data_IF_565570568969
#
_entry.id   IF_565570568969
#
_cell.length_a   1.000
_cell.length_b   1.000
_cell.length_c   1.000
_cell.angle_alpha   90.00
_cell.angle_beta   90.00
_cell.angle_gamma   90.00
#
_symmetry.space_group_name_H-M   'P 1'
#
loop_
_entity.id
_entity.type
_entity.pdbx_description
1 polymer ?
#
# COMPACT_ATOMS: atom_id res chain seq x y z
N UNK A 1 -0.64 21.27 -16.89
CA UNK A 1 -1.26 20.82 -15.27
C UNK A 1 -2.53 20.88 -15.25
N UNK A 2 -3.53 20.00 -15.93
CA UNK A 2 -4.71 19.33 -15.38
C UNK A 2 -4.44 19.01 -14.72
N UNK A 3 -5.69 19.08 -13.35
CA UNK A 3 -5.55 18.80 -11.83
C UNK A 3 -5.49 17.49 -11.64
N UNK A 4 -5.29 16.60 -10.91
CA UNK A 4 -5.02 15.24 -10.56
C UNK A 4 -6.40 14.91 -10.29
N UNK A 5 -7.29 15.37 -9.80
CA UNK A 5 -9.04 15.17 -10.01
C UNK A 5 -9.83 16.04 -11.11
N UNK A 6 -9.25 16.19 -11.68
CA UNK A 6 -10.10 16.78 -12.74
C UNK A 6 -9.68 15.29 -13.98
N UNK A 7 -8.61 14.72 -14.00
CA UNK A 7 -8.64 13.72 -14.55
C UNK A 7 -9.21 12.07 -13.72
N UNK A 8 -9.17 12.35 -12.47
CA UNK A 8 -10.12 11.18 -11.61
C UNK A 8 -11.36 11.82 -11.86
N UNK A 9 -12.07 12.61 -11.90
CA UNK A 9 -13.41 13.35 -12.86
C UNK A 9 -13.83 13.06 -14.37
N UNK A 10 -12.70 13.01 -14.79
CA UNK A 10 -12.81 12.52 -16.15
C UNK A 10 -12.81 10.95 -16.65
N UNK A 11 -12.33 10.53 -15.67
CA UNK A 11 -13.10 8.99 -15.95
C UNK A 11 -14.48 8.77 -15.62
N UNK A 12 -14.86 8.04 -16.53
CA UNK A 12 -16.56 7.87 -16.62
C UNK A 12 -16.87 7.28 -15.13
N UNK A 13 -18.38 8.11 -15.12
CA UNK A 13 -19.09 8.40 -13.94
C UNK A 13 -18.76 6.37 -12.87
N UNK A 14 -17.87 5.46 -13.00
CA UNK A 14 -17.71 4.20 -12.51
C UNK A 14 -16.23 4.43 -11.99
N UNK A 15 -15.56 5.16 -12.15
CA UNK A 15 -13.44 5.35 -11.96
C UNK A 15 -13.78 5.79 -10.52
N UNK A 16 -14.01 5.89 -9.72
CA UNK A 16 -12.82 6.76 -8.58
C UNK A 16 -11.69 6.50 -8.52
N UNK A 17 -10.90 7.13 -8.33
CA UNK A 17 -9.70 6.86 -7.60
C UNK A 17 -9.04 8.48 -7.50
N UNK A 18 -9.36 8.94 -6.13
CA UNK A 18 -9.20 10.11 -6.12
C UNK A 18 -7.93 10.52 -5.32
N UNK A 19 -7.33 9.38 -4.64
CA UNK A 19 -6.15 10.00 -3.69
C UNK A 19 -4.78 9.37 -4.76
N UNK A 20 -4.43 8.89 -5.84
CA UNK A 20 -3.06 8.46 -5.70
C UNK A 20 -1.95 9.60 -6.25
N UNK A 21 -0.98 9.44 -5.04
CA UNK A 21 0.09 9.32 -5.68
C UNK A 21 0.80 8.76 -6.93
N UNK A 22 1.15 8.92 -8.07
CA UNK A 22 2.30 8.62 -9.13
C UNK A 22 2.44 7.28 -8.57
N UNK A 23 2.00 5.88 -8.60
CA UNK A 23 2.35 4.45 -8.01
C UNK A 23 2.85 3.26 -8.87
N UNK A 24 3.10 3.93 -10.37
CA UNK A 24 3.27 3.00 -11.36
C UNK A 24 4.97 2.59 -11.41
N UNK A 25 5.05 1.49 -11.35
CA UNK A 25 6.29 0.84 -11.94
C UNK A 25 5.78 -0.53 -12.68
N UNK A 26 6.13 -1.14 -14.24
CA UNK A 26 5.56 -1.55 -14.59
C UNK A 26 6.85 -2.79 -15.25
N UNK A 27 7.40 -3.54 -15.16
CA UNK A 27 8.15 -4.94 -15.47
C UNK A 27 7.52 -5.71 -16.19
N UNK A 28 7.14 -5.52 -17.83
CA UNK A 28 6.82 -6.57 -18.54
C UNK A 28 6.95 -7.82 -18.64
N UNK A 29 8.07 -8.21 -18.07
CA UNK A 29 9.29 -9.42 -17.91
C UNK A 29 8.51 -10.54 -16.82
N UNK A 30 7.53 -9.62 -16.14
CA UNK A 30 6.69 -10.48 -15.13
C UNK A 30 5.05 -10.94 -15.69
N UNK A 31 4.17 -11.92 -14.92
CA UNK A 31 3.41 -11.83 -15.36
C UNK A 31 2.23 -13.10 -13.81
N UNK A 32 1.45 -12.02 -13.75
CA UNK A 32 0.42 -12.80 -12.47
C UNK A 32 0.08 -14.12 -12.79
N UNK A 33 -0.15 -15.15 -12.23
CA UNK A 33 -0.35 -16.47 -12.28
C UNK A 33 -0.82 -16.80 -10.70
N UNK A 34 -1.73 -17.33 -11.25
CA UNK A 34 -2.63 -18.74 -9.69
C UNK A 34 -1.81 -19.35 -8.88
N UNK A 35 -1.44 -19.41 -7.82
CA UNK A 35 -0.27 -20.05 -7.15
C UNK A 35 -1.01 -20.35 -5.87
N UNK A 36 -1.46 -21.67 -5.10
CA UNK A 36 -1.82 -21.37 -4.12
C UNK A 36 -3.90 -20.51 -4.26
N UNK A 37 -3.78 -19.71 -3.04
CA UNK A 37 -4.97 -18.69 -2.93
C UNK A 37 -4.65 -17.73 -3.27
N UNK A 38 -3.23 -17.23 -3.98
CA UNK A 38 -3.10 -16.24 -4.62
C UNK A 38 -2.71 -15.92 -6.05
N UNK A 39 -2.74 -14.91 -6.64
CA UNK A 39 -1.88 -15.05 -7.87
C UNK A 39 -1.39 -13.89 -7.84
N UNK A 40 0.22 -14.51 -8.00
CA UNK A 40 1.81 -14.11 -8.07
C UNK A 40 2.54 -13.95 -9.08
N UNK A 41 3.30 -12.82 -8.98
CA UNK A 41 3.78 -12.18 -10.91
C UNK A 41 4.86 -12.99 -10.75
N UNK A 42 6.12 -13.04 -9.89
CA UNK A 42 6.85 -14.36 -9.87
C UNK A 42 6.74 -15.73 -9.10
N UNK A 43 6.29 -16.68 -9.17
CA UNK A 43 6.30 -17.45 -8.52
C UNK A 43 7.45 -18.47 -7.67
N UNK A 44 8.38 -18.15 -8.35
CA UNK A 44 9.96 -19.09 -7.83
C UNK A 44 10.52 -18.21 -7.14
N UNK A 45 9.82 -16.94 -6.73
CA UNK A 45 10.52 -15.55 -5.60
C UNK A 45 9.77 -16.16 -4.13
N UNK A 46 8.74 -17.10 -3.57
CA UNK A 46 7.75 -17.29 -2.72
C UNK A 46 7.26 -18.60 -2.63
N UNK A 47 7.49 -19.58 -1.81
CA UNK A 47 6.25 -20.52 -1.13
C UNK A 47 5.00 -20.78 -1.36
N UNK A 48 4.69 -21.25 -1.84
CA UNK A 48 2.58 -21.23 -1.85
C UNK A 48 1.76 -21.00 -0.36
N UNK A 49 3.02 -22.07 0.02
CA UNK A 49 2.66 -21.58 2.09
C UNK A 49 2.42 -20.32 2.32
N UNK A 50 3.78 -19.62 1.50
CA UNK A 50 3.99 -18.09 2.31
C UNK A 50 2.60 -17.23 1.42
N UNK A 51 2.56 -17.31 0.08
CA UNK A 51 1.31 -16.77 -0.51
C UNK A 51 0.23 -16.66 0.04
N UNK A 52 -0.14 -17.50 0.47
CA UNK A 52 -1.70 -18.02 0.82
C UNK A 52 -1.63 -17.34 2.41
N UNK A 53 -0.49 -17.76 3.14
CA UNK A 53 -0.38 -16.62 4.52
C UNK A 53 -0.29 -15.31 4.04
N UNK A 54 -0.06 -14.45 3.08
CA UNK A 54 -0.02 -13.15 3.24
C UNK A 54 -1.31 -12.94 2.31
N UNK A 55 -2.06 -13.63 1.38
CA UNK A 55 -3.62 -13.53 0.87
C UNK A 55 -4.34 -13.24 2.05
N UNK A 56 -4.17 -13.80 2.89
CA UNK A 56 -5.06 -13.73 4.29
C UNK A 56 -4.86 -12.61 4.78
N UNK A 57 -4.23 -11.37 4.54
CA UNK A 57 -3.55 -10.40 4.86
C UNK A 57 -3.19 -8.95 4.17
N UNK A 58 -4.44 -9.29 3.02
CA UNK A 58 -4.41 -8.17 1.63
C UNK A 58 -5.44 -7.02 2.10
N UNK A 59 -5.47 -5.69 2.76
CA UNK A 59 -6.99 -5.50 3.16
C UNK A 59 -6.69 -3.80 1.96
N UNK A 60 -8.31 -3.85 1.15
CA UNK A 60 -8.37 -2.25 0.76
C UNK A 60 -8.76 -1.82 1.68
N UNK A 61 -8.15 -0.43 1.83
CA UNK A 61 -8.73 0.87 2.81
C UNK A 61 -9.26 1.53 1.80
N UNK A 62 -10.20 1.82 1.69
CA UNK A 62 -11.61 2.85 1.09
C UNK A 62 -11.48 4.41 2.55
N UNK A 63 -10.76 5.31 1.66
CA UNK A 63 -11.48 6.45 2.02
C UNK A 63 -12.28 7.41 1.51
N UNK A 64 -12.96 7.49 2.18
CA UNK A 64 -14.24 8.33 1.59
C UNK A 64 -14.17 9.97 1.50
N UNK A 65 -14.46 10.97 0.93
CA UNK A 65 -13.89 12.23 0.61
C UNK A 65 -15.08 13.27 0.62
N UNK A 66 -15.70 13.92 0.95
CA UNK A 66 -16.36 15.26 1.11
C UNK A 66 -15.90 16.23 0.75
N UNK A 67 -16.68 17.09 0.14
CA UNK A 67 -16.76 18.39 0.15
C UNK A 67 -16.83 18.93 1.57
N UNK A 68 -16.53 20.31 2.21
CA UNK A 68 -16.71 21.02 3.31
C UNK A 68 -18.41 21.66 2.99
N UNK A 69 -19.27 21.25 3.87
CA UNK A 69 -20.70 21.76 4.18
C UNK A 69 -21.71 20.73 3.20
N UNK A 70 -21.32 19.56 2.10
CA UNK A 70 -21.74 18.84 1.47
C UNK A 70 -22.34 17.05 1.81
N UNK A 71 -23.16 16.68 2.13
CA UNK A 71 -23.46 16.00 2.06
C UNK A 71 -23.07 14.38 1.52
N UNK A 72 -22.21 14.62 0.34
CA UNK A 72 -22.30 13.86 -0.64
C UNK A 72 -20.54 13.73 -0.45
N UNK A 73 -19.87 12.47 -0.64
CA UNK A 73 -18.77 12.01 -0.24
C UNK A 73 -18.30 11.02 -1.82
N UNK A 74 -17.34 10.95 -2.01
CA UNK A 74 -16.49 10.19 -2.85
C UNK A 74 -15.47 9.17 -2.40
N UNK A 75 -15.73 7.99 -3.13
CA UNK A 75 -14.60 6.63 -2.39
C UNK A 75 -13.53 7.06 -3.30
N UNK A 76 -11.98 6.69 -2.36
CA UNK A 76 -11.33 6.30 -2.98
C UNK A 76 -10.64 5.33 -2.42
N UNK A 77 -9.25 4.25 -2.82
CA UNK A 77 -9.03 3.30 -2.65
C UNK A 77 -7.39 3.32 -2.35
N UNK A 78 -7.03 2.87 -1.34
CA UNK A 78 -4.98 2.44 -1.15
C UNK A 78 -5.49 1.00 -0.40
N UNK A 79 -4.62 0.72 0.00
CA UNK A 79 -4.17 -0.19 1.13
C UNK A 79 -3.84 -0.22 2.61
N UNK A 80 -4.22 -1.37 3.39
CA UNK A 80 -4.22 -0.54 4.94
C UNK A 80 -3.58 -2.49 5.05
N UNK A 81 -2.78 -2.38 6.68
CA UNK A 81 -2.45 -3.92 7.35
C UNK A 81 -2.55 -3.50 8.63
N UNK A 82 -2.47 -4.92 8.91
CA UNK A 82 -2.52 -4.56 10.73
C UNK A 82 -1.60 -5.18 11.15
N UNK A 83 -0.60 -4.74 11.80
CA UNK A 83 0.41 -4.94 12.63
C UNK A 83 0.34 -5.11 14.37
N UNK A 84 0.60 -6.09 14.08
CA UNK A 84 0.95 -7.27 15.70
C UNK A 84 1.36 -6.84 16.90
N UNK A 85 0.49 -6.17 17.74
CA UNK A 85 1.18 -5.74 19.23
C UNK A 85 0.82 -6.90 20.12
N UNK A 86 0.24 -6.66 21.61
CA UNK A 86 0.31 -7.46 22.82
C UNK A 86 -0.40 -8.60 22.26
N UNK A 87 -0.51 -9.64 22.76
CA UNK A 87 -1.52 -10.42 22.76
C UNK A 87 -2.72 -10.28 23.45
N UNK A 88 -3.96 -10.53 22.57
CA UNK A 88 -5.17 -10.18 23.58
C UNK A 88 -5.15 -12.26 24.41
N UNK A 89 -5.36 -11.73 25.96
CA UNK A 89 -5.57 -12.90 26.65
C UNK A 89 -7.20 -13.93 25.58
N UNK A 90 -6.89 -15.01 25.48
CA UNK A 90 -7.63 -15.92 25.15
C UNK A 90 -8.76 -16.05 25.78
N UNK A 91 -9.89 -16.22 25.41
CA UNK A 91 -11.10 -17.31 25.80
C UNK A 91 -10.51 -19.18 25.95
N UNK A 92 -10.53 -19.63 27.00
CA UNK A 92 -10.88 -21.11 26.63
C UNK A 92 -10.85 -21.65 25.80
N UNK A 93 -10.12 -22.40 24.95
CA UNK A 93 -10.21 -22.72 23.78
C UNK A 93 -10.23 -22.40 22.65
N UNK A 94 -9.69 -20.95 22.55
CA UNK A 94 -10.10 -19.91 21.56
C UNK A 94 -8.36 -20.22 21.34
N UNK A 95 -8.38 -19.75 19.47
CA UNK A 95 -7.29 -18.90 19.04
C UNK A 95 -6.50 -18.00 19.78
N UNK A 96 -5.34 -17.94 19.81
CA UNK A 96 -4.11 -16.84 20.03
C UNK A 96 -4.25 -15.15 18.91
N UNK A 97 -4.91 -14.22 19.37
CA UNK A 97 -5.06 -13.04 18.81
C UNK A 97 -3.86 -11.51 19.62
N UNK A 98 -3.97 -11.14 19.01
CA UNK A 98 -3.50 -10.36 19.15
C UNK A 98 -4.07 -8.64 18.71
N UNK A 99 -3.52 -7.67 20.18
CA UNK A 99 -4.43 -6.34 19.62
C UNK A 99 -3.13 -5.66 18.24
N UNK A 100 -3.90 -4.93 17.26
CA UNK A 100 -3.63 -4.72 16.17
C UNK A 100 -3.46 -3.16 15.97
N UNK A 101 -2.49 -2.64 15.38
CA UNK A 101 -2.54 -1.30 14.34
C UNK A 101 -2.71 -0.79 13.16
N UNK A 102 -3.78 -0.75 12.62
CA UNK A 102 -3.89 -0.49 11.25
C UNK A 102 -2.68 0.32 10.67
N UNK A 103 -2.14 0.17 9.88
CA UNK A 103 -1.41 0.75 9.05
C UNK A 103 -1.57 1.18 7.59
N UNK A 104 -0.83 2.36 7.22
CA UNK A 104 -1.14 2.67 5.57
C UNK A 104 -0.02 3.51 5.47
N UNK A 105 -0.25 3.71 4.25
CA UNK A 105 0.48 5.76 3.45
C UNK A 105 -0.23 6.41 4.23
N UNK A 106 0.31 7.86 4.68
CA UNK A 106 -0.02 8.84 5.38
C UNK A 106 -0.84 9.64 4.09
N UNK A 107 -0.43 9.52 3.10
CA UNK A 107 -1.05 10.35 2.06
C UNK A 107 -2.61 9.96 1.43
N UNK A 108 -2.91 8.72 1.71
CA UNK A 108 -4.05 8.21 1.69
C UNK A 108 -4.84 8.86 2.76
N UNK A 109 -4.82 9.88 3.70
CA UNK A 109 -5.87 10.08 4.28
C UNK A 109 -5.98 11.46 4.37
N UNK A 110 -5.11 11.71 3.23
CA UNK A 110 -4.99 13.99 3.01
C UNK A 110 -5.66 14.13 2.53
N UNK A 111 -6.00 15.72 2.78
CA UNK A 111 -6.94 16.45 2.49
C UNK A 111 -6.40 16.64 0.82
N UNK A 112 -7.10 16.66 -0.11
CA UNK A 112 -6.91 17.08 -1.33
C UNK A 112 -7.46 18.51 -1.97
N UNK A 113 -6.90 18.87 -2.59
CA UNK A 113 -7.03 20.03 -3.08
C UNK A 113 -7.06 20.27 -5.00
N UNK A 114 -8.00 20.05 -5.21
CA UNK A 114 -7.90 19.80 -7.05
C UNK A 114 -8.26 21.09 -7.55
N UNK A 115 -8.02 21.20 -8.81
CA UNK A 115 -8.48 22.45 -9.85
C UNK A 115 -9.33 22.16 -10.64
N UNK A 116 -11.12 21.36 -10.38
CA UNK A 116 -11.65 21.58 -11.42
C UNK A 116 -12.50 22.28 -12.09
N UNK A 117 -12.05 22.34 -13.32
CA UNK A 117 -12.63 22.94 -14.78
C UNK A 117 -11.99 24.41 -14.11
N UNK A 118 -10.97 24.72 -13.74
CA UNK A 118 -10.24 25.72 -13.68
C UNK A 118 -10.30 26.41 -11.87
N UNK A 119 -11.63 25.63 -11.20
CA UNK A 119 -12.06 26.03 -10.11
C UNK A 119 -11.36 25.07 -8.58
N UNK A 120 -10.08 26.26 -7.92
CA UNK A 120 -10.07 25.09 -6.84
C UNK A 120 -11.04 24.52 -5.96
N UNK A 121 -10.94 23.03 -5.82
CA UNK A 121 -11.76 22.44 -4.77
C UNK A 121 -11.33 21.88 -3.82
N UNK A 122 -11.98 21.74 -2.96
CA UNK A 122 -11.24 21.10 -1.46
C UNK A 122 -12.34 19.92 -1.06
N UNK A 123 -11.54 18.49 -0.74
CA UNK A 123 -11.37 17.34 -0.63
C UNK A 123 -11.25 16.52 0.76
N UNK A 124 -12.21 16.80 1.65
CA UNK A 124 -11.40 16.31 2.98
C UNK A 124 -11.57 14.48 3.27
N UNK A 125 -10.78 14.04 3.92
CA UNK A 125 -11.03 12.57 4.03
C UNK A 125 -11.99 12.79 4.98
N UNK A 126 -12.95 12.11 4.97
CA UNK A 126 -14.18 12.36 6.63
C UNK A 126 -14.48 10.87 7.21
N UNK A 127 -13.70 9.87 6.14
CA UNK A 127 -14.20 8.41 7.02
C UNK A 127 -12.96 7.28 6.22
N UNK A 128 -12.86 6.25 7.46
CA UNK A 128 -11.87 5.00 6.45
C UNK A 128 -12.50 3.77 6.95
N UNK A 129 -12.51 2.95 6.16
CA UNK A 129 -13.33 1.70 6.11
C UNK A 129 -12.05 0.78 5.58
N UNK A 130 -12.62 -0.71 5.76
CA UNK A 130 -11.60 -1.70 5.51
C UNK A 130 -12.79 -2.90 4.87
N UNK A 131 -12.81 -3.80 4.59
CA UNK A 131 -13.55 -4.89 4.04
C UNK A 131 -12.54 -6.40 4.58
N UNK A 132 -13.78 -7.08 4.69
CA UNK A 132 -12.89 -8.55 5.13
C UNK A 132 -13.00 -9.42 3.67
N UNK A 133 -11.66 -10.24 3.16
CA UNK A 133 -11.86 -10.52 1.89
C UNK A 133 -12.81 -11.24 1.97
N UNK A 134 -13.27 -12.66 2.89
CA UNK A 134 -14.40 -13.39 2.74
C UNK A 134 -15.15 -13.15 3.36
N UNK A 135 -15.88 -11.93 3.57
CA UNK A 135 -17.05 -11.36 4.12
C UNK A 135 -17.50 -10.06 3.42
N UNK A 136 -17.55 -9.15 2.43
CA UNK A 136 -17.67 -7.83 2.14
C UNK A 136 -19.21 -6.78 2.40
N UNK A 137 -19.98 -7.50 3.24
CA UNK A 137 -20.58 -7.25 3.87
C UNK A 137 -19.98 -6.50 5.15
N UNK A 138 -19.30 -7.31 5.65
CA UNK A 138 -18.74 -6.74 7.04
C UNK A 138 -17.58 -5.47 7.13
N UNK A 139 -17.94 -5.00 7.61
CA UNK A 139 -17.13 -3.19 7.77
C UNK A 139 -16.26 -3.09 9.11
N UNK A 140 -15.01 -2.77 8.50
CA UNK A 140 -14.11 -2.43 9.97
C UNK A 140 -13.93 -0.74 9.57
N UNK A 141 -14.73 -0.33 10.49
CA UNK A 141 -14.30 1.56 10.43
C UNK A 141 -13.10 1.58 11.58
N UNK A 142 -12.08 2.17 10.67
CA UNK A 142 -10.80 2.90 11.16
C UNK A 142 -11.03 3.89 11.31
N UNK A 143 -10.05 4.75 12.38
CA UNK A 143 -9.52 6.01 12.56
C UNK A 143 -8.55 6.21 12.65
N UNK A 144 -7.39 7.08 12.25
CA UNK A 144 -6.32 7.57 12.25
C UNK A 144 -6.36 9.20 12.17
N UNK A 145 -5.54 9.29 13.56
CA UNK A 145 -4.95 10.36 13.83
C UNK A 145 -4.63 11.33 12.86
N UNK A 146 -4.28 11.22 11.71
CA UNK A 146 -3.73 11.69 10.43
C UNK A 146 -5.06 11.90 9.29
N UNK A 147 -6.18 11.86 9.87
CA UNK A 147 -7.12 11.95 9.13
C UNK A 147 -7.85 13.37 8.24
N UNK A 148 -7.88 13.65 7.27
CA UNK A 148 -7.81 14.71 6.57
C UNK A 148 -6.67 15.86 7.01
N UNK A 149 -5.63 15.48 7.30
CA UNK A 149 -4.10 16.04 7.15
C UNK A 149 -4.23 16.49 6.14
N UNK A 150 -2.98 17.84 6.34
CA UNK A 150 -2.64 18.73 5.26
C UNK A 150 -0.62 18.70 5.44
N UNK A 151 -0.19 18.17 3.77
CA UNK A 151 1.16 18.07 3.80
C UNK A 151 1.77 19.55 3.44
N UNK A 152 2.23 19.83 4.79
CA UNK A 152 3.03 21.26 4.73
C UNK A 152 4.56 21.11 3.86
N UNK A 153 5.43 22.39 3.72
CA UNK A 153 6.48 22.09 3.36
C UNK A 153 7.60 21.54 4.20
N UNK A 154 7.03 21.96 5.54
CA UNK A 154 8.49 21.29 6.57
C UNK A 154 8.11 19.55 6.84
N UNK A 155 6.83 19.43 6.36
CA UNK A 155 6.56 17.59 6.37
C UNK A 155 7.75 16.96 5.05
N UNK A 156 8.03 17.97 4.25
CA UNK A 156 9.16 17.52 3.08
C UNK A 156 10.24 16.95 3.60
N UNK A 157 10.32 15.30 2.89
CA UNK A 157 11.44 14.86 3.67
C UNK A 157 12.64 14.24 2.59
N UNK A 158 13.63 14.97 2.76
CA UNK A 158 14.60 14.56 1.07
C UNK A 158 15.32 13.13 1.94
N UNK A 159 15.49 12.66 0.46
CA UNK A 159 15.63 11.07 0.54
C UNK A 159 16.64 10.93 0.20
N UNK A 160 16.99 12.25 -1.10
CA UNK A 160 19.00 12.46 -1.50
C UNK A 160 18.51 13.67 -1.57
N UNK A 161 19.95 13.88 -0.84
CA UNK A 161 20.59 15.67 -0.66
C UNK A 161 20.70 16.44 -1.57
N UNK A 162 20.77 17.59 -2.06
CA UNK A 162 20.93 18.72 -3.20
C UNK A 162 22.29 18.48 -4.09
N UNK A 163 23.24 17.92 -3.30
CA UNK A 163 24.34 17.57 -3.36
C UNK A 163 24.54 16.05 -4.60
N UNK A 164 23.11 15.51 -4.60
CA UNK A 164 23.30 13.98 -5.05
C UNK A 164 22.91 13.99 -6.56
N UNK A 165 23.38 13.76 -8.07
CA UNK A 165 23.27 13.85 -9.31
C UNK A 165 22.31 13.64 -9.34
N UNK A 166 20.87 13.03 -8.64
CA UNK A 166 19.42 13.38 -8.31
C UNK A 166 18.75 13.53 -7.26
N UNK A 167 18.90 14.98 -7.00
CA UNK A 167 17.96 15.14 -5.42
C UNK A 167 16.66 14.83 -5.62
N UNK A 168 15.77 14.00 -4.19
CA UNK A 168 14.74 13.61 -4.15
C UNK A 168 13.96 14.29 -2.96
N UNK A 169 13.14 14.70 -2.94
CA UNK A 169 12.23 15.26 -1.87
C UNK A 169 10.66 14.03 -2.02
N UNK A 170 10.55 13.69 -0.96
CA UNK A 170 9.45 13.17 -1.26
C UNK A 170 8.30 14.13 0.05
N UNK A 171 7.43 14.58 -0.73
CA UNK A 171 6.38 15.67 -0.17
C UNK A 171 5.70 15.31 0.93
N UNK A 172 5.32 14.23 1.31
CA UNK A 172 4.43 13.71 2.48
C UNK A 172 5.24 13.47 3.63
N UNK A 173 6.73 13.09 3.90
CA UNK A 173 7.78 13.30 5.11
C UNK A 173 7.63 11.73 5.13
N UNK A 174 7.79 11.30 6.35
CA UNK A 174 7.49 10.01 6.65
C UNK A 174 6.29 9.21 6.84
N UNK A 175 6.19 9.08 5.50
CA UNK A 175 4.75 8.71 4.91
C UNK A 175 4.20 7.49 5.50
N UNK A 176 3.90 7.32 6.67
CA UNK A 176 3.35 6.44 7.30
C UNK A 176 2.08 6.43 8.57
N UNK A 177 0.78 6.31 8.02
CA UNK A 177 0.47 6.55 8.96
C UNK A 177 -0.47 5.44 10.11
N UNK A 178 -0.35 5.24 11.53
CA UNK A 178 -0.67 4.64 12.05
C UNK A 178 -2.18 5.34 12.79
N UNK A 179 -2.98 4.04 12.79
CA UNK A 179 -4.54 4.35 13.27
C UNK A 179 -4.65 3.87 14.73
N UNK A 180 -5.63 4.03 15.56
CA UNK A 180 -6.22 3.64 16.76
C UNK A 180 -6.08 2.06 16.54
N UNK A 181 -5.05 1.51 18.39
CA UNK A 181 -5.19 0.49 18.33
C UNK A 181 -6.44 -0.30 18.37
N UNK A 182 -6.76 -1.22 18.02
CA UNK A 182 -8.34 -2.68 17.74
C UNK A 182 -7.48 -3.71 18.83
N UNK A 183 -7.75 -3.59 20.31
CA UNK A 183 -7.66 -4.77 21.19
C UNK A 183 -8.72 -5.24 21.69
N UNK A 184 -9.67 -5.25 20.74
CA UNK A 184 -11.50 -6.40 21.14
C UNK A 184 -11.03 -7.18 19.76
N UNK A 185 -11.47 -8.75 20.47
CA UNK A 185 -11.56 -9.80 19.89
C UNK A 185 -12.48 -9.15 18.08
N UNK A 186 -11.33 -9.08 17.06
CA UNK A 186 -11.85 -9.23 15.78
C UNK A 186 -11.61 -10.41 14.73
N UNK A 187 -12.71 -11.15 14.40
CA UNK A 187 -12.33 -12.26 13.37
C UNK A 187 -11.54 -11.45 11.89
N UNK A 188 -10.79 -12.47 11.47
CA UNK A 188 -10.16 -11.84 10.36
C UNK A 188 -9.25 -10.31 10.46
N UNK A 189 -8.96 -9.98 11.60
CA UNK A 189 -7.96 -8.65 11.73
C UNK A 189 -7.17 -8.86 12.75
N UNK A 190 -7.80 -9.28 14.36
CA UNK A 190 -6.87 -9.60 15.00
C UNK A 190 -6.04 -10.91 15.47
N UNK A 191 -6.26 -12.03 14.85
CA UNK A 191 -5.68 -13.24 14.57
C UNK A 191 -4.09 -13.14 13.99
N UNK A 192 -3.28 -14.31 13.71
CA UNK A 192 -2.54 -14.39 13.06
C UNK A 192 -2.55 -14.15 11.80
N UNK A 193 -3.43 -14.83 11.41
CA UNK A 193 -3.62 -14.79 9.92
C UNK A 193 -3.93 -13.77 9.39
N UNK A 194 -4.53 -12.90 9.62
CA UNK A 194 -5.15 -11.80 9.04
C UNK A 194 -4.09 -10.32 10.21
N UNK A 195 -2.99 -10.53 10.23
CA UNK A 195 -2.30 -9.67 10.68
C UNK A 195 -0.76 -10.08 10.09
N UNK A 196 0.40 -8.83 10.57
CA UNK A 196 1.95 -8.36 10.50
C UNK A 196 2.12 -9.26 11.69
N UNK A 197 2.99 -10.20 11.95
CA UNK A 197 3.86 -9.46 12.50
C UNK A 197 5.45 -8.31 12.19
N UNK A 198 5.92 -7.22 12.92
CA UNK A 198 7.14 -7.02 12.70
C UNK A 198 8.19 -7.90 12.91
N UNK A 199 9.69 -7.34 11.78
CA UNK A 199 10.06 -7.66 12.02
C UNK A 199 11.10 -7.28 13.66
N UNK A 200 12.58 -8.38 14.02
CA UNK A 200 12.44 -7.64 15.31
C UNK A 200 13.62 -6.61 15.23
N UNK A 201 13.81 -6.01 16.16
CA UNK A 201 14.61 -4.49 16.50
C UNK A 201 15.83 -4.79 16.10
N UNK A 202 16.46 -6.06 15.64
CA UNK A 202 17.96 -6.45 15.15
C UNK A 202 17.56 -5.92 13.60
N UNK A 203 16.72 -6.38 12.78
CA UNK A 203 16.50 -6.63 11.63
C UNK A 203 17.65 -5.34 10.91
N UNK A 204 18.36 -6.07 10.18
CA UNK A 204 19.06 -5.32 9.39
C UNK A 204 18.93 -5.33 7.94
N UNK A 205 18.45 -3.83 7.16
CA UNK A 205 17.92 -3.66 5.90
C UNK A 205 19.25 -3.69 5.16
N UNK A 206 19.06 -4.42 4.09
CA UNK A 206 20.37 -4.28 3.03
C UNK A 206 20.00 -4.40 1.57
N UNK A 207 20.31 -4.27 0.73
CA UNK A 207 20.15 -4.17 -0.87
C UNK A 207 19.98 -5.67 -1.09
N UNK A 208 19.19 -6.20 -2.48
CA UNK A 208 19.23 -7.09 -2.51
C UNK A 208 18.17 -8.31 -1.28
N UNK A 209 17.31 -7.83 -0.39
CA UNK A 209 16.31 -8.44 -0.03
C UNK A 209 15.00 -8.57 -0.50
N UNK A 210 14.95 -9.88 -0.15
CA UNK A 210 13.82 -10.13 -1.30
C UNK A 210 12.05 -10.07 -0.93
N UNK A 211 11.20 -8.92 -1.04
CA UNK A 211 10.18 -8.47 -0.78
C UNK A 211 8.97 -8.69 -1.81
N UNK A 212 7.79 -8.73 -1.08
CA UNK A 212 6.33 -8.98 -1.70
C UNK A 212 5.54 -7.80 -1.07
N UNK A 213 4.26 -7.04 -1.91
CA UNK A 213 3.21 -6.76 -1.70
C UNK A 213 2.37 -7.88 -1.67
N UNK A 214 0.95 -7.75 -1.30
CA UNK A 214 -0.13 -8.32 -1.90
C UNK A 214 -1.08 -7.60 -1.55
N UNK A 215 -1.92 -7.13 -2.24
CA UNK A 215 -2.87 -6.32 -2.87
C UNK A 215 -3.80 -6.94 -3.50
N UNK A 216 -5.36 -6.17 -2.50
CA UNK A 216 -6.14 -6.63 -3.21
C UNK A 216 -7.01 -5.40 -3.66
N UNK A 217 -7.35 -5.70 -5.03
CA UNK A 217 -8.30 -4.79 -5.96
C UNK A 217 -9.50 -4.36 -6.19
N UNK A 218 -10.42 -4.08 -5.81
CA UNK A 218 -11.83 -4.24 -6.81
C UNK A 218 -11.59 -3.99 -8.38
N UNK A 219 -10.68 -3.13 -8.96
CA UNK A 219 -10.98 -3.10 -9.95
C UNK A 219 -9.20 -3.06 -10.81
N UNK A 220 -9.35 -3.62 -11.80
CA UNK A 220 -8.19 -4.05 -12.73
C UNK A 220 -7.56 -2.59 -12.62
N UNK A 221 -6.32 -2.63 -13.17
CA UNK A 221 -5.81 -1.48 -13.19
C UNK A 221 -5.88 -1.32 -14.77
N UNK A 222 -5.98 0.24 -14.78
CA UNK A 222 -6.51 0.85 -16.43
C UNK A 222 -5.40 1.86 -16.79
N UNK A 223 -5.67 1.90 -18.05
CA UNK A 223 -4.11 2.99 -18.79
C UNK A 223 -4.16 4.22 -17.85
N UNK A 224 -4.54 4.44 -17.45
CA UNK A 224 -4.29 5.99 -16.21
C UNK A 224 -3.55 5.48 -14.75
N UNK A 225 -4.11 4.16 -14.61
CA UNK A 225 -4.00 4.04 -12.69
C UNK A 225 -2.32 3.34 -13.29
N UNK A 226 -1.99 2.87 -14.50
CA UNK A 226 -0.72 2.18 -14.63
C UNK A 226 -0.04 3.45 -15.38
N UNK A 227 -0.01 4.46 -14.82
CA UNK A 227 1.15 5.66 -15.41
C UNK A 227 1.00 6.65 -14.31
N UNK A 228 2.23 6.89 -14.38
CA UNK A 228 2.95 7.98 -14.07
C UNK A 228 2.63 9.43 -13.73
N UNK A 229 2.00 9.86 -14.69
CA UNK A 229 1.26 10.91 -15.28
C UNK A 229 -0.49 10.70 -16.07
N UNK A 230 -1.00 11.03 -14.98
CA UNK A 230 -2.49 10.62 -15.84
C UNK A 230 -2.99 11.39 -16.90
N UNK A 231 -2.22 12.73 -16.95
CA UNK A 231 -2.49 13.23 -18.54
C UNK A 231 -1.94 12.72 -19.35
N UNK A 232 -1.09 11.62 -19.58
CA UNK A 232 0.00 10.97 -20.32
C UNK A 232 -0.46 9.42 -20.40
N UNK A 233 -2.13 8.81 -20.12
CA UNK A 233 -2.10 6.92 -19.60
C UNK A 233 -1.36 6.41 -20.68
N UNK A 234 -0.70 5.31 -19.85
CA UNK A 234 0.24 4.45 -20.61
C UNK A 234 -0.14 3.79 -21.79
N UNK A 235 0.73 3.27 -22.33
CA UNK A 235 0.89 2.87 -23.99
C UNK A 235 0.07 1.16 -23.99
N UNK A 236 -0.36 0.85 -22.77
CA UNK A 236 -0.04 -1.05 -22.91
C UNK A 236 -1.67 -0.99 -22.85
N UNK A 237 -1.84 -1.62 -23.17
CA UNK A 237 -3.50 -2.42 -23.73
C UNK A 237 -3.69 -2.62 -22.17
N UNK A 238 -5.05 -2.93 -22.21
CA UNK A 238 -5.68 -3.50 -21.41
C UNK A 238 -4.71 -5.40 -20.69
N UNK A 239 -5.14 -6.04 -21.80
CA UNK A 239 -4.79 -7.29 -21.53
C UNK A 239 -3.10 -7.69 -21.32
N UNK A 240 -2.77 -6.04 -21.46
CA UNK A 240 -0.68 -6.46 -21.24
C UNK A 240 -1.55 -6.05 -19.47
N UNK A 241 -1.84 -4.95 -18.91
CA UNK A 241 -1.78 -4.40 -17.54
C UNK A 241 -2.69 -5.73 -16.86
N UNK A 242 -3.32 -6.37 -17.00
CA UNK A 242 -4.22 -7.49 -16.48
C UNK A 242 -3.02 -8.68 -16.52
N UNK A 243 -2.69 -9.29 -17.56
CA UNK A 243 -1.50 -10.00 -17.49
C UNK A 243 -0.50 -9.90 -16.39
N UNK A 244 0.34 -8.37 -16.22
CA UNK A 244 1.33 -8.11 -15.16
C UNK A 244 0.56 -7.62 -13.91
N UNK A 245 -0.63 -7.70 -13.33
CA UNK A 245 -1.34 -7.32 -12.14
C UNK A 245 -2.11 -8.10 -11.78
N UNK A 246 -2.41 -9.41 -12.72
CA UNK A 246 -3.44 -10.00 -12.09
C UNK A 246 -5.05 -9.79 -12.27
N UNK A 247 -5.63 -10.05 -11.80
CA UNK A 247 -7.65 -10.10 -12.15
C UNK A 247 -7.78 -9.44 -10.54
N UNK A 248 -8.42 -8.14 -10.46
CA UNK A 248 -9.84 -7.85 -9.91
C UNK A 248 -10.19 -8.39 -9.08
N UNK A 249 -10.39 -8.21 -7.76
CA UNK A 249 -11.40 -8.78 -6.86
C UNK A 249 -10.42 -10.37 -6.29
N UNK A 250 -9.45 -10.08 -6.70
CA UNK A 250 -8.37 -11.21 -5.95
C UNK A 250 -7.09 -10.96 -5.58
N UNK A 251 -6.90 -11.31 -4.45
CA UNK A 251 -4.96 -10.82 -4.13
C UNK A 251 -4.14 -11.57 -4.92
N UNK A 252 -3.58 -10.39 -5.72
CA UNK A 252 -2.01 -10.10 -6.03
C UNK A 252 -1.24 -10.21 -5.14
N UNK A 253 0.01 -10.89 -5.72
CA UNK A 253 1.21 -10.49 -5.00
C UNK A 253 1.94 -10.27 -6.04
N UNK A 254 2.75 -9.02 -5.29
CA UNK A 254 3.41 -8.19 -6.41
C UNK A 254 5.26 -8.97 -5.19
N UNK A 255 6.25 -9.25 -5.87
CA UNK A 255 7.30 -9.41 -5.85
C UNK A 255 8.50 -8.29 -5.83
N UNK A 256 9.83 -8.75 -5.50
CA UNK A 256 10.49 -7.74 -5.77
C UNK A 256 12.14 -7.70 -4.84
N UNK A 257 12.52 -6.69 -5.19
CA UNK A 257 13.62 -6.67 -4.17
C UNK A 257 14.38 -5.26 -3.79
N UNK A 258 14.61 -5.47 -2.61
CA UNK A 258 15.37 -3.54 -2.12
C UNK A 258 16.40 -3.49 -2.93
N UNK A 259 16.36 -2.29 -3.77
CA UNK A 259 17.24 -1.82 -4.38
C UNK A 259 18.16 -0.63 -4.13
N UNK A 260 17.66 0.15 -2.94
CA UNK A 260 18.66 0.99 -1.67
C UNK A 260 18.13 1.21 -0.91
N UNK A 261 18.94 1.58 0.38
CA UNK A 261 18.39 1.44 1.75
C UNK A 261 18.83 2.95 2.04
N UNK A 262 17.85 3.73 2.80
CA UNK A 262 18.08 5.73 3.13
C UNK A 262 17.88 4.91 4.74
N UNK A 263 17.53 6.43 5.47
CA UNK A 263 17.75 5.77 7.14
C UNK A 263 16.44 6.10 7.68
N UNK A 264 15.44 6.12 7.20
CA UNK A 264 13.67 5.77 7.17
C UNK A 264 13.09 5.42 6.11
N UNK A 265 13.59 4.99 5.01
CA UNK A 265 12.72 4.68 3.54
C UNK A 265 13.91 3.86 3.12
N UNK A 266 13.28 2.96 1.75
CA UNK A 266 14.18 2.26 0.48
C UNK A 266 13.53 2.18 -0.37
N UNK A 267 14.25 2.39 -1.41
CA UNK A 267 13.66 2.06 -2.77
C UNK A 267 13.46 0.64 -2.98
N UNK A 268 12.63 0.33 -4.07
CA UNK A 268 12.47 -1.17 -4.16
C UNK A 268 11.65 -1.35 -5.97
N UNK A 269 11.82 -2.69 -6.47
CA UNK A 269 11.68 -2.94 -7.97
C UNK A 269 10.51 -3.83 -8.13
N UNK A 270 9.44 -3.77 -6.79
CA UNK A 270 8.36 -4.42 -6.86
C UNK A 270 6.83 -3.65 -8.18
N UNK A 271 6.26 -4.62 -8.97
CA UNK A 271 5.48 -3.89 -9.53
C UNK A 271 4.37 -2.88 -9.09
N UNK A 272 3.81 -2.05 -9.16
CA UNK A 272 3.03 -1.61 -8.65
C UNK A 272 1.85 -0.58 -9.55
N UNK A 273 0.63 0.12 -9.34
CA UNK A 273 -0.07 0.59 -9.40
C UNK A 273 -1.24 1.72 -8.62
N UNK A 274 -1.70 2.84 -9.27
CA UNK A 274 -2.43 3.37 -8.15
C UNK A 274 -3.46 2.89 -7.65
N UNK A 275 -3.41 2.63 -6.26
CA UNK A 275 -3.98 2.01 -5.19
C UNK A 275 -3.58 1.09 -4.32
N UNK A 276 -2.11 1.41 -5.15
CA UNK A 276 -1.26 0.19 -4.07
C UNK A 276 -0.59 0.42 -2.91
N UNK A 277 -0.64 1.96 -3.19
CA UNK A 277 0.00 2.75 -1.74
C UNK A 277 -0.84 2.36 -0.25
N UNK A 278 -0.37 1.85 0.77
CA UNK A 278 -0.19 1.36 1.79
C UNK A 278 0.30 -0.17 2.42
N UNK A 279 0.09 -0.82 1.32
CA UNK A 279 0.46 -1.97 1.09
C UNK A 279 1.57 -2.57 1.92
N UNK A 280 1.35 -3.34 2.99
CA UNK A 280 2.47 -3.68 3.75
C UNK A 280 3.71 -4.86 2.90
N UNK A 281 4.61 -4.55 2.99
CA UNK A 281 5.73 -4.84 2.49
C UNK A 281 6.23 -5.92 3.67
N UNK A 282 6.09 -7.28 2.88
CA UNK A 282 6.71 -8.17 3.69
C UNK A 282 8.13 -8.84 3.43
N UNK A 283 9.00 -9.64 3.54
CA UNK A 283 10.02 -10.19 3.28
C UNK A 283 9.59 -11.84 2.42
N UNK A 284 10.22 -12.06 1.84
CA UNK A 284 10.13 -13.29 0.65
C UNK A 284 10.57 -14.51 1.69
N UNK A 285 10.44 -15.74 1.27
CA UNK A 285 11.30 -17.31 1.74
C UNK A 285 12.40 -17.73 0.76
N UNK A 286 12.34 -16.87 0.00
CA UNK A 286 13.50 -17.70 -1.22
C UNK A 286 14.33 -16.87 -1.46
N UNK A 287 15.70 -17.58 -1.72
CA UNK A 287 16.31 -16.65 -2.42
C UNK A 287 17.23 -15.37 -1.53
N UNK A 288 16.79 -15.29 -0.06
CA UNK A 288 17.04 -14.41 0.71
C UNK A 288 18.53 -14.19 1.08
N UNK A 289 19.06 -13.34 1.28
CA UNK A 289 20.20 -13.19 1.66
C UNK A 289 20.97 -13.44 3.51
N UNK A 290 21.84 -14.04 3.73
CA UNK A 290 22.03 -14.72 4.57
C UNK A 290 22.01 -13.68 5.99
N UNK A 291 21.70 -12.35 5.53
CA UNK A 291 21.10 -11.55 7.11
C UNK A 291 19.68 -11.78 7.37
N UNK A 292 18.93 -12.69 6.66
CA UNK A 292 17.49 -13.11 6.67
C UNK A 292 17.25 -14.47 7.06
N UNK A 293 16.60 -14.58 8.55
CA UNK A 293 16.53 -15.65 8.86
C UNK A 293 15.12 -16.40 8.33
N UNK A 294 14.87 -17.60 8.80
CA UNK A 294 13.86 -18.45 8.25
C UNK A 294 12.64 -17.56 9.27
N UNK A 295 12.96 -17.16 10.56
CA UNK A 295 11.74 -16.11 11.22
C UNK A 295 11.54 -15.59 10.74
N UNK A 296 12.17 -14.50 9.52
CA UNK A 296 12.02 -12.71 9.10
C UNK A 296 11.06 -13.18 7.96
N UNK A 297 10.71 -14.30 7.90
CA UNK A 297 9.74 -15.06 6.49
C UNK A 297 8.40 -14.22 6.80
N UNK A 298 7.72 -13.65 5.43
CA UNK A 298 6.34 -12.77 5.77
C UNK A 298 5.85 -12.08 6.92
N UNK A 299 7.43 -11.53 7.56
CA UNK A 299 6.95 -10.22 8.51
C UNK A 299 7.04 -8.95 8.12
N UNK A 300 6.90 -8.31 8.21
CA UNK A 300 6.39 -6.69 7.90
C UNK A 300 7.43 -5.85 8.43
N UNK A 301 8.02 -5.53 6.94
CA UNK A 301 8.92 -4.32 7.65
C UNK A 301 9.28 -3.14 6.94
N UNK A 302 7.74 -2.68 6.53
CA UNK A 302 7.73 -0.98 5.71
C UNK A 302 6.26 -1.22 5.08
N UNK A 303 5.84 0.14 4.51
CA UNK A 303 5.24 0.52 4.05
C UNK A 303 4.94 1.17 2.74
N UNK A 304 4.56 0.35 1.73
CA UNK A 304 4.53 1.42 0.61
C UNK A 304 3.73 2.14 -0.06
N UNK A 305 4.79 3.50 -0.09
CA UNK A 305 4.00 4.89 -0.58
C UNK A 305 3.78 5.41 -1.44
N UNK A 306 4.49 4.90 -2.77
CA UNK A 306 4.07 4.66 -4.55
C UNK A 306 5.16 5.13 -5.24
N UNK A 307 5.61 5.15 -6.22
CA UNK A 307 7.01 5.60 -6.96
C UNK A 307 7.46 6.54 -6.71
N UNK A 308 8.89 6.11 -7.29
CA UNK A 308 9.74 7.32 -6.90
C UNK A 308 9.85 8.60 -7.86
N UNK A 309 9.50 9.95 -6.91
CA UNK A 309 9.54 11.11 -8.03
C UNK A 309 10.10 11.77 -8.96
N UNK A 310 11.16 10.59 -9.36
CA UNK A 310 12.59 11.12 -10.63
C UNK A 310 12.43 9.85 -10.94
N UNK A 311 12.97 8.38 -10.77
CA UNK A 311 13.20 7.36 -11.83
C UNK A 311 11.73 6.58 -11.81
N UNK A 312 11.82 6.26 -12.55
CA UNK A 312 10.30 5.43 -13.11
C UNK A 312 10.75 4.21 -12.92
N UNK A 313 11.69 3.58 -12.09
CA UNK A 313 12.51 2.12 -12.04
C UNK A 313 12.20 2.13 -10.71
N UNK A 314 11.39 2.91 -9.94
CA UNK A 314 11.81 2.31 -8.18
C UNK A 314 10.59 3.33 -7.90
N UNK A 315 10.01 2.21 -6.87
CA UNK A 315 8.94 2.64 -5.91
C UNK A 315 9.71 2.78 -4.71
N UNK A 316 9.20 3.61 -3.60
CA UNK A 316 9.46 4.00 -2.10
C UNK A 316 8.59 3.16 -0.78
N UNK A 317 9.03 2.58 -0.17
CA UNK A 317 8.67 2.73 1.18
C UNK A 317 9.30 2.75 2.14
N UNK A 318 8.38 3.11 3.42
CA UNK A 318 9.10 3.43 4.72
C UNK A 318 9.21 2.62 5.57
N UNK A 319 10.17 2.54 6.40
CA UNK A 319 10.51 1.39 7.32
C UNK A 319 9.52 1.39 8.36
N UNK A 320 8.78 0.34 8.69
CA UNK A 320 8.03 0.07 10.10
C UNK A 320 8.72 0.68 11.39
N UNK A 321 9.82 -0.22 11.81
CA UNK A 321 10.45 0.52 12.81
C UNK A 321 10.37 1.80 13.39
N UNK A 322 10.10 2.68 12.39
CA UNK A 322 9.85 4.24 12.95
C UNK A 322 8.18 4.20 13.48
N UNK A 323 7.82 3.59 13.73
CA UNK A 323 6.31 3.48 13.94
C UNK A 323 6.78 2.91 15.66
N UNK A 324 7.26 3.96 16.59
CA UNK A 324 7.24 3.83 18.07
C UNK A 324 6.69 4.87 18.61
#
# INVERSE_FOLDING_TARGET
MADELTIALMAEENVIQGSGVAECLIDLARTTVLYGTAHVDNPLSISQELAAAQASKAFTLRTLFGIPGSSLTKPSQGQVGFLRGDAIPPSPGGQMQYAVTPVTAKHNLRRIKPVVQGIPKTFNAVSTETYLSWDPEVRVHLTFPNLNWIPAHTDRLILRGAESDNPMIWPFGNDIAAGHQIRSYTQGVTSADGSYERVGPSFNFEVGQRIGIAVLSEHAPTRITASYNPENPSLYREDTLKRVFGEPNNVNIYTGKILLVGESHFEHDINTFTGCSGAIIFLLDTEQPSSVTPHDYGTAIAVHAGSHPTLRTRNLAFKISQLT
#
